data_IF_186763390134
#
_entry.id   IF_186763390134
#
_cell.length_a   1.000
_cell.length_b   1.000
_cell.length_c   1.000
_cell.angle_alpha   90.00
_cell.angle_beta   90.00
_cell.angle_gamma   90.00
#
_symmetry.space_group_name_H-M   'P 1'
#
loop_
_entity.id
_entity.type
_entity.pdbx_description
1 polymer ?
#
# COMPACT_ATOMS: atom_id res chain seq x y z
N UNK A 1 26.74 5.48 -5.28
CA UNK A 1 26.01 4.21 -5.06
C UNK A 1 24.56 4.26 -6.11
N UNK A 2 24.67 3.16 -7.09
CA UNK A 2 23.19 3.37 -7.69
C UNK A 2 21.97 2.50 -7.07
N UNK A 3 21.57 3.02 -6.16
CA UNK A 3 20.43 2.56 -5.56
C UNK A 3 19.08 2.76 -6.64
N UNK A 4 18.08 1.50 -6.69
CA UNK A 4 16.95 1.84 -7.93
C UNK A 4 15.68 3.23 -7.18
N UNK A 5 15.95 3.77 -8.00
CA UNK A 5 14.60 4.98 -8.40
C UNK A 5 13.43 4.71 -8.39
N UNK A 6 12.29 4.54 -7.09
CA UNK A 6 11.01 4.09 -6.91
C UNK A 6 10.45 5.07 -7.08
N UNK A 7 9.40 5.17 -7.91
CA UNK A 7 8.31 6.71 -7.91
C UNK A 7 7.26 6.14 -7.74
N UNK A 8 6.18 6.56 -6.65
CA UNK A 8 5.04 6.16 -6.71
C UNK A 8 4.00 7.37 -6.48
N UNK A 9 3.23 7.31 -6.86
CA UNK A 9 2.19 7.70 -7.83
C UNK A 9 0.78 7.90 -7.66
N UNK A 10 0.31 8.45 -6.81
CA UNK A 10 -1.35 7.85 -6.32
C UNK A 10 -2.38 8.85 -6.68
N UNK A 11 -3.32 8.48 -6.71
CA UNK A 11 -4.71 8.83 -7.03
C UNK A 11 -6.10 8.82 -6.40
N UNK A 12 -6.16 9.49 -5.30
CA UNK A 12 -7.69 9.16 -4.61
C UNK A 12 -9.17 9.43 -5.83
N UNK A 13 -9.67 7.98 -5.30
CA UNK A 13 -11.36 8.24 -6.23
C UNK A 13 -12.36 8.63 -5.19
N UNK A 14 -11.88 7.38 -4.23
CA UNK A 14 -12.92 7.81 -2.69
C UNK A 14 -12.18 8.13 -1.47
N UNK A 15 -12.71 9.11 -1.06
CA UNK A 15 -12.46 9.39 0.34
C UNK A 15 -13.69 9.35 1.58
N UNK A 16 -14.21 8.37 2.37
CA UNK A 16 -15.27 8.40 2.95
C UNK A 16 -14.58 8.35 4.68
N UNK A 17 -14.57 9.23 5.18
CA UNK A 17 -13.72 9.71 6.41
C UNK A 17 -14.70 7.84 7.41
N UNK A 18 -13.16 7.74 8.16
CA UNK A 18 -12.72 7.04 8.69
C UNK A 18 -14.21 5.49 8.79
N UNK A 19 -14.12 5.17 7.07
CA UNK A 19 -14.89 3.77 6.55
C UNK A 19 -14.09 3.41 5.46
N UNK A 20 -13.91 4.59 4.51
CA UNK A 20 -13.14 3.76 3.00
C UNK A 20 -12.21 4.89 2.25
N UNK A 21 -11.14 4.01 1.75
CA UNK A 21 -10.35 4.66 0.93
C UNK A 21 -10.47 3.96 -0.20
N UNK A 22 -10.41 4.25 -1.68
CA UNK A 22 -10.31 4.20 -2.93
C UNK A 22 -9.39 4.58 -3.78
N UNK A 23 -8.32 4.21 -4.32
CA UNK A 23 -7.23 4.66 -5.22
C UNK A 23 -6.79 4.04 -6.29
N UNK A 24 -5.73 4.26 -7.10
CA UNK A 24 -4.98 3.66 -8.09
C UNK A 24 -3.91 4.22 -7.43
N UNK A 25 -2.88 3.67 -7.87
CA UNK A 25 -1.14 4.00 -8.05
C UNK A 25 -0.31 3.50 -9.05
N UNK A 26 0.38 4.33 -9.54
CA UNK A 26 1.61 3.99 -10.80
C UNK A 26 2.73 3.73 -9.68
N UNK A 27 3.32 2.32 -10.18
CA UNK A 27 5.12 2.43 -10.08
C UNK A 27 6.08 2.47 -10.66
N UNK A 28 6.98 3.35 -10.47
CA UNK A 28 8.04 3.16 -11.76
C UNK A 28 9.09 3.01 -11.03
N UNK A 29 10.04 2.12 -11.48
CA UNK A 29 11.44 1.93 -11.26
C UNK A 29 12.20 2.54 -12.33
N UNK A 30 13.08 3.24 -11.93
CA UNK A 30 14.23 4.38 -12.84
C UNK A 30 13.42 4.34 -14.00
N UNK A 31 12.67 5.36 -13.88
CA UNK A 31 11.72 6.04 -14.37
C UNK A 31 10.93 4.49 -15.55
N UNK A 32 10.73 3.70 -15.76
CA UNK A 32 9.73 2.93 -16.19
C UNK A 32 9.27 2.33 -15.37
N UNK A 33 7.53 1.92 -16.39
CA UNK A 33 6.38 2.09 -15.74
C UNK A 33 6.53 0.45 -15.10
N UNK A 34 6.38 0.41 -13.98
CA UNK A 34 6.86 -1.20 -13.31
C UNK A 34 5.16 -1.94 -13.11
N UNK A 35 3.88 -1.41 -12.34
CA UNK A 35 3.06 -1.41 -11.90
C UNK A 35 1.95 -0.55 -11.90
N UNK A 36 0.79 -0.87 -12.16
CA UNK A 36 -0.36 -0.48 -11.73
C UNK A 36 -1.35 -1.09 -10.80
N UNK A 37 -1.71 -0.34 -9.82
CA UNK A 37 -2.53 -1.14 -8.65
C UNK A 37 -3.93 -0.25 -8.04
N UNK A 38 -5.14 -1.11 -7.92
CA UNK A 38 -6.45 -0.59 -7.79
C UNK A 38 -6.14 -0.74 -6.29
N UNK A 39 -5.97 0.15 -5.01
CA UNK A 39 -6.22 -0.15 -3.86
C UNK A 39 -7.48 0.15 -3.25
N UNK A 40 -7.79 -0.80 -2.31
CA UNK A 40 -9.15 0.04 -1.34
C UNK A 40 -8.73 -0.62 0.11
N UNK A 41 -9.67 0.53 0.87
CA UNK A 41 -9.19 0.09 3.06
C UNK A 41 -10.96 -0.05 2.53
N UNK A 42 -10.84 -0.85 3.73
CA UNK A 42 -12.16 -0.70 4.80
C UNK A 42 -11.98 -0.51 5.82
N UNK A 43 -12.12 0.54 6.89
CA UNK A 43 -12.23 0.77 8.26
C UNK A 43 -13.38 0.44 9.01
N UNK A 44 -13.27 -0.11 10.09
CA UNK A 44 -14.12 -0.66 10.42
C UNK A 44 -14.06 -0.42 12.24
N UNK A 45 -14.97 -0.20 13.07
CA UNK A 45 -14.39 -0.63 14.58
C UNK A 45 -14.38 -1.68 15.27
N UNK A 46 -13.61 -1.88 16.01
CA UNK A 46 -13.24 -3.04 16.36
C UNK A 46 -13.47 -3.04 18.33
N UNK A 47 -14.18 -2.63 18.88
CA UNK A 47 -14.21 -2.12 20.34
C UNK A 47 -13.28 -0.56 20.78
N UNK A 48 -11.94 -1.33 21.36
CA UNK A 48 -11.13 -0.56 21.35
C UNK A 48 -10.00 -0.01 20.19
N UNK A 49 -10.53 -1.25 19.23
CA UNK A 49 -9.19 -1.34 18.35
C UNK A 49 -10.08 -0.70 16.77
N UNK A 50 -9.14 -1.14 15.69
CA UNK A 50 -9.96 -0.52 14.60
C UNK A 50 -9.22 -2.10 13.86
N UNK A 51 -10.35 -2.36 12.80
CA UNK A 51 -10.26 -3.58 12.15
C UNK A 51 -9.95 -3.46 10.47
N UNK A 52 -8.70 -3.28 9.86
CA UNK A 52 -8.47 -2.65 8.53
C UNK A 52 -8.64 -3.45 7.48
N UNK A 53 -8.82 -3.95 6.62
CA UNK A 53 -9.15 -4.84 5.84
C UNK A 53 -8.82 -4.12 4.63
N UNK A 54 -7.39 -4.49 4.20
CA UNK A 54 -6.55 -3.37 2.90
C UNK A 54 -6.64 -4.87 1.37
N UNK A 55 -6.78 -4.52 0.52
CA UNK A 55 -6.91 -5.05 -0.80
C UNK A 55 -6.30 -4.58 -2.12
N UNK A 56 -5.27 -5.28 -2.63
CA UNK A 56 -4.64 -4.82 -4.01
C UNK A 56 -4.70 -5.37 -5.16
N UNK A 57 -5.60 -5.07 -6.00
CA UNK A 57 -5.50 -5.69 -7.90
C UNK A 57 -4.87 -5.36 -8.31
N UNK A 58 -3.42 -6.00 -8.83
CA UNK A 58 -2.56 -5.32 -9.39
C UNK A 58 -2.17 -5.62 -10.76
N UNK A 59 -1.71 -5.31 -11.75
CA UNK A 59 -1.45 -5.49 -13.00
C UNK A 59 0.34 -5.30 -13.18
N UNK A 60 1.18 -6.22 -12.90
CA UNK A 60 2.22 -6.18 -13.05
C UNK A 60 2.82 -6.69 -14.99
N UNK A 61 3.82 -5.86 -14.93
CA UNK A 61 4.21 -5.73 -16.48
C UNK A 61 5.11 -6.65 -16.90
N UNK A 62 5.44 -7.36 -18.20
CA UNK A 62 6.91 -7.73 -19.02
C UNK A 62 7.27 -8.90 -18.24
N UNK A 63 6.11 -9.68 -17.84
CA UNK A 63 6.39 -11.47 -17.51
C UNK A 63 6.35 -11.16 -15.61
N UNK A 64 6.94 -9.88 -15.10
CA UNK A 64 7.57 -9.92 -13.70
C UNK A 64 6.37 -10.21 -13.19
N UNK A 65 6.23 -11.02 -12.22
CA UNK A 65 5.65 -11.52 -11.03
C UNK A 65 6.20 -10.81 -9.96
N UNK A 66 5.51 -9.87 -9.10
CA UNK A 66 5.60 -9.18 -8.22
C UNK A 66 4.82 -9.15 -6.66
N UNK A 67 4.09 -10.38 -7.06
CA UNK A 67 2.77 -10.51 -6.03
C UNK A 67 3.50 -10.98 -4.19
N UNK A 68 4.45 -11.96 -4.18
CA UNK A 68 4.68 -12.34 -2.79
C UNK A 68 5.64 -10.70 -2.53
N UNK A 69 6.66 -10.32 -3.46
CA UNK A 69 7.28 -9.35 -2.76
C UNK A 69 6.62 -7.90 -2.11
N UNK A 70 5.15 -7.51 -3.20
CA UNK A 70 4.61 -6.64 -2.72
C UNK A 70 3.71 -7.02 -1.45
N UNK A 71 3.51 -8.02 -1.67
CA UNK A 71 2.23 -8.86 0.12
C UNK A 71 3.57 -8.39 0.96
N UNK A 72 4.78 -9.21 0.94
CA UNK A 72 5.70 -9.22 1.94
C UNK A 72 5.92 -7.61 2.44
N UNK A 73 6.25 -6.67 1.24
CA UNK A 73 6.21 -5.37 1.35
C UNK A 73 5.01 -4.39 2.23
N UNK A 74 4.18 -4.65 2.02
CA UNK A 74 2.87 -4.10 2.43
C UNK A 74 2.56 -4.56 3.60
N UNK A 75 2.84 -5.71 3.63
CA UNK A 75 2.79 -6.41 5.83
C UNK A 75 3.69 -5.73 6.49
N UNK A 76 5.08 -5.12 5.66
CA UNK A 76 6.21 -4.99 6.48
C UNK A 76 5.47 -3.14 6.96
N UNK A 77 4.53 -2.65 5.80
CA UNK A 77 4.20 -1.11 5.93
C UNK A 77 3.16 -1.58 7.03
N UNK A 78 2.21 -2.56 6.89
CA UNK A 78 1.19 -2.27 8.20
C UNK A 78 1.72 -2.20 9.53
N UNK A 79 2.85 -2.97 9.74
CA UNK A 79 3.31 -3.47 10.91
C UNK A 79 4.09 -2.41 11.83
N UNK A 80 4.69 -1.58 10.87
CA UNK A 80 4.99 -0.08 10.79
C UNK A 80 4.06 0.73 11.38
N UNK A 81 2.97 1.04 10.68
CA UNK A 81 1.95 1.82 10.64
C UNK A 81 1.25 1.55 12.29
N UNK A 82 1.07 0.54 12.35
CA UNK A 82 0.53 -0.27 13.76
C UNK A 82 1.55 0.13 14.96
N UNK A 83 2.57 0.53 14.57
CA UNK A 83 3.74 0.85 15.64
C UNK A 83 3.56 2.18 15.65
N UNK A 84 3.31 3.02 14.71
CA UNK A 84 3.58 4.14 15.15
C UNK A 84 2.15 4.78 15.75
N UNK A 85 1.26 3.94 15.70
CA UNK A 85 -0.12 4.30 16.08
C UNK A 85 -0.03 3.97 17.19
N UNK A 86 0.08 3.09 17.94
CA UNK A 86 0.16 2.07 19.19
C UNK A 86 1.63 2.99 19.86
N UNK A 87 2.12 4.47 19.05
CA UNK A 87 3.13 5.06 20.02
C UNK A 87 4.50 4.29 20.13
N UNK A 88 4.82 3.05 19.66
CA UNK A 88 6.12 2.85 19.90
C UNK A 88 6.98 3.55 18.57
N UNK A 89 8.16 3.53 19.08
CA UNK A 89 9.01 4.16 18.10
C UNK A 89 9.39 3.12 17.10
N UNK A 90 9.42 3.43 15.37
CA UNK A 90 9.90 2.86 14.59
C UNK A 90 11.16 2.25 14.35
N UNK A 91 11.49 1.12 14.40
CA UNK A 91 12.57 0.46 14.94
C UNK A 91 13.84 -0.10 13.41
#
# INVERSE_FOLDING_TARGET
>A
ASGMTALYEARFHIIEPDRRLVYDYDLHHDERFHSVTLSSLLVEPAGEMTHVAYTEQIVFLDGRDGTESRRHGTEIQWAVLEAVLLGAEAS
#
